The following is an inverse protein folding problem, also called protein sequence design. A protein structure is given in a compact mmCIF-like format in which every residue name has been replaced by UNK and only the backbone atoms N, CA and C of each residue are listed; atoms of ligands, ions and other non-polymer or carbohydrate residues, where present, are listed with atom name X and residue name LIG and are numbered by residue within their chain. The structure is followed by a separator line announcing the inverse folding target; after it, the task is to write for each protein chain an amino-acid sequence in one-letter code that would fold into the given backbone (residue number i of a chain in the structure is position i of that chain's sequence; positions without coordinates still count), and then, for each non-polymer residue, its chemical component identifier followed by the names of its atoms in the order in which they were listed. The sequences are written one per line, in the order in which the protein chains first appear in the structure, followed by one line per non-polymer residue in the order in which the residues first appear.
data_IF_246673805662
#
_entry.id   IF_246673805662
#
_cell.length_a   1.000
_cell.length_b   1.000
_cell.length_c   1.000
_cell.angle_alpha   90.00
_cell.angle_beta   90.00
_cell.angle_gamma   90.00
#
_symmetry.space_group_name_H-M   'P 1'
#
loop_
_entity.id
_entity.type
_entity.pdbx_description
1 polymer ?
#
# COMPACT_ATOMS: atom_id res chain seq x y z
N UNK A 1 3.63 7.68 10.46
CA UNK A 1 4.90 6.83 9.07
C UNK A 1 3.73 5.63 9.02
N UNK A 2 3.48 5.48 7.83
CA UNK A 2 2.88 4.21 7.40
C UNK A 2 2.20 3.95 6.41
N UNK A 3 1.07 5.21 5.31
CA UNK A 3 0.71 4.96 3.86
C UNK A 3 1.05 6.64 3.37
N UNK A 4 1.03 6.65 2.13
CA UNK A 4 0.97 7.80 1.66
C UNK A 4 -0.04 7.87 0.57
N UNK A 5 -0.89 8.68 0.09
CA UNK A 5 -1.84 8.34 -1.31
C UNK A 5 -1.49 9.75 -2.08
N UNK A 6 -1.37 8.87 -3.37
CA UNK A 6 -1.12 9.47 -5.24
C UNK A 6 -2.67 10.11 -5.32
N UNK A 7 -3.18 11.19 -4.87
CA UNK A 7 -4.62 11.64 -5.49
C UNK A 7 -4.89 11.68 -6.94
N UNK A 8 -3.61 12.17 -7.93
CA UNK A 8 -3.95 12.19 -9.19
C UNK A 8 -3.98 10.75 -9.67
N UNK A 9 -3.46 9.22 -9.06
CA UNK A 9 -4.15 8.15 -9.50
C UNK A 9 -5.22 7.78 -8.67
N UNK A 10 -5.60 8.03 -7.59
CA UNK A 10 -6.75 7.99 -7.31
C UNK A 10 -8.26 7.88 -7.90
N UNK A 11 -9.13 6.87 -7.72
CA UNK A 11 -10.23 6.97 -8.44
C UNK A 11 -11.66 7.07 -7.90
N UNK A 12 -10.94 7.08 -6.48
CA UNK A 12 -12.41 7.84 -5.57
C UNK A 12 -13.28 6.48 -4.82
N UNK A 13 -12.36 5.11 -5.45
CA UNK A 13 -13.34 3.79 -5.61
C UNK A 13 -14.02 3.09 -3.95
N UNK A 14 -13.14 4.21 -2.84
CA UNK A 14 -13.93 3.72 -1.48
C UNK A 14 -13.20 2.08 -0.96
N UNK A 15 -12.54 1.45 -1.69
CA UNK A 15 -12.07 -0.35 -0.83
C UNK A 15 -11.13 -0.07 0.12
N UNK A 16 -10.18 0.67 0.00
CA UNK A 16 -9.22 1.47 0.78
C UNK A 16 -9.77 1.61 2.52
N UNK A 17 -11.22 2.24 2.23
CA UNK A 17 -12.11 2.77 3.11
C UNK A 17 -12.99 1.07 4.03
N UNK A 18 -12.83 0.47 3.19
CA UNK A 18 -14.01 -0.80 3.29
C UNK A 18 -13.09 -1.87 4.29
N UNK A 19 -11.34 -1.93 3.84
CA UNK A 19 -10.15 -2.77 4.64
C UNK A 19 -9.83 -1.99 5.32
N UNK A 20 -9.85 -1.04 5.49
CA UNK A 20 -9.08 -0.28 7.01
C UNK A 20 -9.33 -0.38 8.66
N UNK A 21 -8.54 -1.83 9.45
CA UNK A 21 -9.32 -1.75 10.16
C UNK A 21 -9.28 -0.85 11.60
N UNK A 22 -8.84 0.58 11.20
CA UNK A 22 -8.54 1.56 12.19
C UNK A 22 -9.75 2.62 11.74
N UNK A 23 -10.96 2.78 10.55
CA UNK A 23 -11.40 3.36 9.99
C UNK A 23 -10.87 4.52 10.14
N UNK A 24 -9.71 4.64 9.07
CA UNK A 24 -9.06 6.40 9.44
C UNK A 24 -8.48 6.83 7.52
N UNK A 25 -9.78 6.07 7.04
CA UNK A 25 -9.40 6.41 5.28
C UNK A 25 -10.96 6.34 4.86
N UNK A 26 -11.19 7.52 3.94
CA UNK A 26 -12.15 7.88 3.44
C UNK A 26 -12.23 8.72 2.28
N UNK A 27 -13.60 8.93 1.90
CA UNK A 27 -13.71 9.53 0.12
C UNK A 27 -13.70 10.70 0.40
N UNK A 28 -13.24 11.76 0.33
CA UNK A 28 -13.82 13.12 0.32
C UNK A 28 -13.54 13.38 -1.38
N UNK A 29 -14.61 14.28 -1.73
CA UNK A 29 -14.31 15.08 -3.05
C UNK A 29 -13.48 14.61 -4.27
N UNK A 30 -14.64 12.78 -3.96
CA UNK A 30 -13.78 12.06 -4.97
C UNK A 30 -12.30 11.15 -5.08
N UNK A 31 -11.83 11.75 -3.77
CA UNK A 31 -10.29 11.27 -3.51
C UNK A 31 -10.58 10.05 -2.06
N UNK A 32 -9.58 9.54 -1.82
CA UNK A 32 -8.91 8.89 -0.91
C UNK A 32 -8.50 9.46 0.33
N UNK A 33 -8.47 10.01 1.52
CA UNK A 33 -7.85 10.51 2.52
C UNK A 33 -7.22 9.94 3.55
N UNK A 34 -6.59 10.40 4.18
CA UNK A 34 -6.24 9.53 5.41
C UNK A 34 -6.85 10.64 6.34
N UNK A 35 -7.74 10.49 7.70
CA UNK A 35 -7.78 11.16 8.69
C UNK A 35 -6.90 11.87 9.96
N UNK A 36 -5.93 10.86 10.54
CA UNK A 36 -5.42 10.58 11.34
C UNK A 36 -3.99 9.84 11.00
N UNK A 37 -2.68 10.39 10.43
CA UNK A 37 -1.80 9.69 10.24
C UNK A 37 -1.17 8.79 11.74
N UNK A 38 -0.55 9.38 12.59
CA UNK A 38 -0.65 8.72 13.63
C UNK A 38 -1.09 7.84 13.68
N UNK A 39 -2.67 7.38 14.06
CA UNK A 39 -3.29 6.21 14.48
C UNK A 39 -3.35 4.94 13.72
N UNK A 40 -2.42 5.27 12.33
CA UNK A 40 -2.54 4.01 11.31
C UNK A 40 -1.62 3.23 11.49
N UNK A 41 -1.80 2.22 11.77
CA UNK A 41 -0.97 1.06 12.05
C UNK A 41 0.24 0.04 11.26
N UNK A 42 -0.42 0.80 9.54
CA UNK A 42 1.10 0.41 9.29
C UNK A 42 0.57 -1.05 8.57
N UNK A 43 -0.68 -1.87 8.66
CA UNK A 43 -1.11 -3.15 8.22
C UNK A 43 -1.09 -3.60 7.06
N UNK A 44 -0.89 -2.61 5.91
CA UNK A 44 -0.80 -2.22 4.53
C UNK A 44 -2.29 -3.13 3.92
N UNK A 45 -3.38 -3.47 4.47
CA UNK A 45 -4.47 -3.67 3.75
C UNK A 45 -4.72 -3.00 2.67
N UNK A 46 -4.73 -1.25 2.75
CA UNK A 46 -5.17 -0.23 1.64
C UNK A 46 -4.52 -0.11 0.73
N UNK A 47 -2.95 -0.93 0.56
CA UNK A 47 -2.19 -0.62 0.17
C UNK A 47 -2.60 -1.84 -1.03
N UNK A 48 -2.89 -3.32 -0.58
CA UNK A 48 -3.18 -3.95 -1.75
C UNK A 48 -4.52 -4.55 -2.46
N UNK A 49 -5.25 -3.31 -1.71
CA UNK A 49 -6.48 -3.21 -2.36
C UNK A 49 -6.44 -1.99 -3.02
N UNK A 50 -5.84 -1.00 -3.13
CA UNK A 50 -6.01 -0.38 -4.46
C UNK A 50 -5.63 -0.72 -5.81
N UNK A 51 -6.38 -0.38 -6.72
CA UNK A 51 -6.73 -1.22 -7.99
C UNK A 51 -5.57 -0.36 -8.69
N UNK A 52 -5.25 0.94 -8.48
CA UNK A 52 -4.83 2.08 -9.18
C UNK A 52 -3.28 2.42 -8.70
N UNK A 53 -2.64 2.14 -7.72
CA UNK A 53 -1.45 2.25 -7.15
C UNK A 53 -1.91 3.69 -6.70
N UNK A 54 -2.65 4.18 -5.97
CA UNK A 54 -2.60 5.57 -5.80
C UNK A 54 -2.38 5.38 -4.13
N UNK A 55 -2.34 4.30 -3.68
CA UNK A 55 -1.58 4.04 -2.25
C UNK A 55 -0.48 3.42 -1.86
N UNK A 56 0.46 3.78 -1.52
CA UNK A 56 1.87 3.57 -1.24
C UNK A 56 2.55 3.10 0.26
N UNK A 57 3.22 1.75 0.97
CA UNK A 57 3.47 2.08 2.37
C UNK A 57 5.23 2.72 2.17
N UNK A 58 5.65 3.71 2.94
CA UNK A 58 6.75 4.57 2.84
C UNK A 58 7.39 3.84 4.05
N UNK A 59 8.59 3.43 2.92
CA UNK A 59 9.72 2.58 3.83
C UNK A 59 10.70 3.15 4.20
N UNK A 60 10.31 3.74 5.27
CA UNK A 60 11.91 4.76 6.18
C UNK A 60 12.80 3.98 6.00
N UNK A 61 13.94 4.96 6.37
CA UNK A 61 15.34 4.25 6.51
C UNK A 61 16.00 3.33 7.72
N UNK A 62 14.97 3.83 8.60
CA UNK A 62 15.17 2.41 9.89
C UNK A 62 14.48 1.57 9.71
N UNK A 63 13.11 1.11 8.63
CA UNK A 63 12.78 -0.35 8.31
C UNK A 63 13.88 -0.97 7.70
N UNK A 64 15.15 -0.24 7.18
CA UNK A 64 15.46 -0.77 5.53
C UNK A 64 15.28 -0.48 4.61
N UNK A 65 14.47 0.02 4.52
CA UNK A 65 13.61 0.22 3.02
C UNK A 65 14.32 1.97 2.10
N UNK A 66 15.56 2.16 2.56
CA UNK A 66 16.02 3.30 2.12
C UNK A 66 15.33 4.90 1.69
N UNK A 67 13.64 4.74 2.41
CA UNK A 67 13.70 5.69 2.01
C UNK A 67 12.61 5.21 0.68
N UNK A 68 11.85 4.38 0.32
CA UNK A 68 11.14 3.28 -0.83
C UNK A 68 10.09 3.77 -0.38
N UNK A 69 9.44 3.45 -1.59
CA UNK A 69 7.75 3.10 -1.66
C UNK A 69 7.50 1.77 -2.26
N UNK A 70 6.82 1.27 -1.04
CA UNK A 70 6.26 -0.24 -1.30
C UNK A 70 4.85 -0.31 -2.05
N UNK A 71 4.56 -1.21 -3.00
CA UNK A 71 2.60 -0.87 -3.56
C UNK A 71 3.13 -2.44 -3.49
N UNK A 72 1.50 -2.69 -3.38
CA UNK A 72 1.34 -4.06 -3.57
C UNK A 72 0.24 -4.57 -4.89
N UNK A 73 0.01 -5.75 -5.70
CA UNK A 73 -0.49 -5.85 -7.16
C UNK A 73 -0.65 -7.70 -6.32
N UNK A 74 -1.96 -7.55 -6.43
CA UNK A 74 -2.89 -9.08 -6.02
C UNK A 74 -3.45 -9.41 -7.46
N UNK A 75 -2.82 -10.93 -7.90
CA UNK A 75 -3.35 -11.60 -8.75
C UNK A 75 -3.90 -13.26 -8.19
N UNK A 76 -4.84 -13.84 -8.95
CA UNK A 76 -5.31 -14.92 -8.63
C UNK A 76 -4.08 -15.85 -8.07
N UNK A 77 -3.23 -16.08 -8.72
CA UNK A 77 -1.36 -16.96 -8.29
C UNK A 77 -0.79 -16.25 -7.06
N UNK A 78 -0.63 -14.62 -7.68
CA UNK A 78 0.28 -14.28 -6.43
C UNK A 78 -0.08 -13.06 -5.93
N UNK A 79 0.47 -12.84 -4.48
CA UNK A 79 0.47 -11.41 -4.22
C UNK A 79 2.45 -10.89 -4.80
N UNK A 80 2.61 -9.82 -5.73
CA UNK A 80 3.69 -9.37 -6.00
C UNK A 80 3.93 -7.56 -4.95
N UNK A 81 4.92 -8.05 -4.27
CA UNK A 81 5.64 -6.71 -3.86
C UNK A 81 6.54 -5.65 -4.40
N UNK A 82 5.85 -4.29 -5.00
CA UNK A 82 6.92 -3.72 -5.96
C UNK A 82 7.27 -2.56 -5.05
N UNK A 83 8.88 -2.81 -4.80
CA UNK A 83 9.23 -2.01 -4.01
C UNK A 83 10.59 -0.98 -5.00
N UNK A 84 9.71 0.63 -4.94
CA UNK A 84 10.63 1.53 -5.75
C UNK A 84 11.62 2.22 -4.75
N UNK A 85 12.54 2.06 -5.40
CA UNK A 85 13.76 3.03 -4.23
C UNK A 85 13.59 4.12 -5.04
N UNK A 86 14.45 5.52 -4.24
CA UNK A 86 14.73 6.88 -4.41
C UNK A 86 15.75 6.95 -5.42
N UNK A 87 16.68 6.01 -5.73
CA UNK A 87 17.41 6.48 -7.09
C UNK A 87 17.02 5.97 -8.48
N UNK A 88 15.22 5.15 -8.16
CA UNK A 88 14.90 4.63 -9.61
C UNK A 88 14.73 3.33 -9.57
N UNK A 89 15.68 2.64 -8.86
CA UNK A 89 15.82 1.22 -8.56
C UNK A 89 14.27 0.45 -8.25
N UNK A 90 14.42 -0.64 -9.03
CA UNK A 90 12.69 -1.47 -8.44
C UNK A 90 13.19 -3.18 -8.16
N UNK A 91 12.42 -3.25 -7.61
CA UNK A 91 12.44 -4.73 -6.17
C UNK A 91 11.03 -5.53 -6.27
N UNK A 92 11.06 -6.69 -7.28
CA UNK A 92 9.74 -7.39 -7.09
C UNK A 92 9.95 -8.70 -5.56
N UNK A 93 9.08 -8.75 -4.89
CA UNK A 93 8.70 -9.83 -3.69
C UNK A 93 7.04 -10.17 -4.10
N UNK A 94 7.66 -11.65 -4.94
CA UNK A 94 6.75 -12.36 -5.16
C UNK A 94 6.00 -13.95 -4.35
N UNK A 95 4.79 -13.75 -3.58
CA UNK A 95 4.86 -14.62 -2.95
C UNK A 95 3.63 -15.71 -3.66
N UNK A 96 3.92 -16.24 -3.39
CA UNK A 96 2.90 -17.63 -4.49
C UNK A 96 1.97 -17.82 -3.60
N UNK A 97 0.91 -17.95 -4.03
CA UNK A 97 -0.57 -18.00 -2.78
C UNK A 97 -0.23 -19.58 -2.44
N UNK A 98 -0.02 -20.51 -3.41
CA UNK A 98 -0.22 -21.68 -3.10
C UNK A 98 0.86 -22.06 -2.50
N UNK A 99 2.00 -21.54 -1.76
CA UNK A 99 3.00 -21.42 -1.03
C UNK A 99 3.34 -21.00 0.28
N UNK A 100 2.40 -19.69 0.40
CA UNK A 100 2.14 -18.48 0.92
C UNK A 100 3.05 -19.38 2.37
N UNK A 101 2.99 -20.01 3.15
CA UNK A 101 3.08 -21.19 4.57
C UNK A 101 4.45 -22.45 4.15
N UNK A 102 4.88 -21.97 2.78
CA UNK A 102 6.03 -23.17 2.68
C UNK A 102 7.24 -23.04 3.64
N UNK A 103 7.37 -22.89 5.18
CA UNK A 103 8.56 -22.19 5.74
C UNK A 103 8.95 -24.14 5.95
#
# INVERSE_FOLDING_TARGET
MSISIEPEKCVGCGRCTEVCPGNLLEVTAGKAAIREVRDCWGCTACVKECPRDAIFYYLSADLGGAGGRLYAHDSAASLTWQLRLPDGSEQEIIVAKNKANAY
#
